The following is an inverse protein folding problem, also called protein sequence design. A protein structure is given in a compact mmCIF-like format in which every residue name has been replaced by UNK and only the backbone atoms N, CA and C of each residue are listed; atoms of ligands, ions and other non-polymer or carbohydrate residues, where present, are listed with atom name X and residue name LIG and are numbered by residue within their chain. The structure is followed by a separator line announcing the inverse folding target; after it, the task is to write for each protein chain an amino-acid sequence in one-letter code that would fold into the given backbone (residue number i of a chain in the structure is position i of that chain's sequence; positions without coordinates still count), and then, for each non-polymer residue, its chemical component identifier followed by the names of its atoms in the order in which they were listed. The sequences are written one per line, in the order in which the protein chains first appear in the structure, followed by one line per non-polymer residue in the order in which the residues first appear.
data_IF_051919488897
#
_entry.id   IF_051919488897
#
_cell.length_a   1.000
_cell.length_b   1.000
_cell.length_c   1.000
_cell.angle_alpha   90.00
_cell.angle_beta   90.00
_cell.angle_gamma   90.00
#
_symmetry.space_group_name_H-M   'P 1'
#
loop_
_entity.id
_entity.type
_entity.pdbx_description
1 polymer ?
#
# COMPACT_ATOMS: atom_id res chain seq x y z
N UNK A 1 -46.31 45.34 -45.98
CA UNK A 1 -45.97 43.88 -45.97
C UNK A 1 -44.61 44.02 -44.95
N UNK A 2 -44.88 43.51 -43.70
CA UNK A 2 -43.42 43.52 -42.72
C UNK A 2 -43.06 42.12 -42.35
N UNK A 3 -41.79 42.01 -42.70
CA UNK A 3 -40.94 40.74 -42.59
C UNK A 3 -40.77 41.11 -41.25
N UNK A 4 -41.40 40.10 -40.09
CA UNK A 4 -40.00 39.83 -38.94
C UNK A 4 -39.39 38.95 -38.52
N UNK A 5 -38.09 39.24 -38.54
CA UNK A 5 -36.70 38.49 -38.31
C UNK A 5 -36.38 37.82 -36.84
N UNK A 6 -37.30 37.18 -37.03
CA UNK A 6 -36.91 35.89 -35.82
C UNK A 6 -35.14 35.45 -35.53
N UNK A 7 -35.02 36.52 -34.42
CA UNK A 7 -33.23 36.50 -34.26
C UNK A 7 -33.29 35.27 -33.39
N UNK A 8 -32.62 33.72 -33.63
CA UNK A 8 -32.62 32.79 -33.05
C UNK A 8 -31.19 32.91 -32.56
N UNK A 9 -31.50 32.89 -31.05
CA UNK A 9 -30.51 32.90 -29.96
C UNK A 9 -30.00 31.40 -29.64
N UNK A 10 -28.97 31.09 -30.40
CA UNK A 10 -28.42 30.11 -30.20
C UNK A 10 -27.23 30.00 -29.02
N UNK A 11 -27.91 29.66 -27.55
CA UNK A 11 -27.43 29.50 -26.08
C UNK A 11 -26.34 28.21 -26.38
N UNK A 12 -24.89 28.75 -26.71
CA UNK A 12 -24.34 27.69 -26.33
C UNK A 12 -23.66 27.18 -25.01
N UNK A 13 -24.52 26.36 -24.70
CA UNK A 13 -24.07 25.65 -23.14
C UNK A 13 -22.90 25.04 -23.31
N UNK A 14 -21.61 26.17 -22.65
CA UNK A 14 -20.19 25.23 -22.70
C UNK A 14 -20.41 24.36 -21.57
N UNK A 15 -20.64 23.61 -21.86
CA UNK A 15 -20.43 22.02 -20.50
C UNK A 15 -18.72 22.31 -20.17
N UNK A 16 -18.11 23.49 -19.37
CA UNK A 16 -17.19 23.20 -18.51
C UNK A 16 -17.19 21.33 -17.70
N UNK A 17 -16.40 20.65 -18.44
CA UNK A 17 -15.80 19.43 -17.57
C UNK A 17 -14.87 20.15 -16.61
N UNK A 18 -15.49 20.16 -15.58
CA UNK A 18 -14.41 20.17 -14.08
C UNK A 18 -13.47 19.07 -14.09
N UNK A 19 -12.52 18.21 -14.97
CA UNK A 19 -11.82 17.76 -14.23
C UNK A 19 -10.97 17.84 -12.65
N UNK A 20 -11.64 17.36 -11.79
CA UNK A 20 -11.14 17.33 -11.14
C UNK A 20 -9.44 16.80 -11.03
N UNK A 21 -8.58 17.43 -10.90
CA UNK A 21 -7.33 16.94 -10.79
C UNK A 21 -7.39 16.51 -9.40
N UNK A 22 -7.62 15.67 -9.10
CA UNK A 22 -7.45 14.80 -8.16
C UNK A 22 -5.14 15.42 -7.78
N UNK A 23 -4.97 16.70 -7.29
CA UNK A 23 -3.67 16.49 -6.48
C UNK A 23 -3.27 15.22 -6.02
N UNK A 24 -2.41 14.35 -6.64
CA UNK A 24 -1.55 13.26 -5.79
C UNK A 24 -0.93 13.79 -4.30
N UNK A 25 -1.32 13.84 -3.43
CA UNK A 25 -0.59 13.79 -1.93
C UNK A 25 0.45 13.11 -1.82
N UNK A 26 1.60 13.25 -3.10
CA UNK A 26 2.89 12.28 -2.66
C UNK A 26 3.55 12.64 -1.31
N UNK A 27 3.76 11.83 -1.06
CA UNK A 27 4.70 11.93 0.37
C UNK A 27 5.62 10.87 0.44
N UNK A 28 6.77 11.39 1.10
CA UNK A 28 7.96 10.43 0.98
C UNK A 28 7.96 9.60 2.05
N UNK A 29 8.81 8.42 1.10
CA UNK A 29 8.47 7.24 1.87
C UNK A 29 9.77 6.47 1.60
N UNK A 30 10.16 5.44 2.59
CA UNK A 30 11.22 4.88 2.25
C UNK A 30 10.91 3.40 1.29
N UNK A 31 11.13 3.12 0.51
CA UNK A 31 10.81 1.88 -0.60
C UNK A 31 11.83 1.20 -0.21
N UNK A 32 11.24 -0.12 -0.14
CA UNK A 32 12.53 -1.30 0.08
C UNK A 32 11.95 -2.33 -1.10
N UNK A 33 12.70 -2.76 -1.86
CA UNK A 33 13.01 -3.66 -2.90
C UNK A 33 13.21 -5.14 -2.51
N UNK A 34 12.22 -6.11 -2.47
CA UNK A 34 12.91 -7.27 -2.06
C UNK A 34 12.94 -8.38 -3.62
N UNK A 35 13.68 -9.08 -3.34
CA UNK A 35 14.55 -9.92 -4.29
C UNK A 35 13.48 -10.58 -5.04
N UNK A 36 11.96 -11.17 -5.27
CA UNK A 36 11.06 -11.49 -5.24
C UNK A 36 10.54 -10.16 -6.36
N UNK A 37 10.89 -9.25 -6.51
CA UNK A 37 10.44 -8.19 -7.06
C UNK A 37 8.96 -7.09 -6.43
N UNK A 38 8.72 -8.04 -5.16
CA UNK A 38 7.76 -7.04 -3.68
C UNK A 38 8.67 -5.96 -3.87
N UNK A 39 7.12 -4.92 -3.50
CA UNK A 39 7.94 -3.21 -2.92
C UNK A 39 7.00 -3.20 -1.27
N UNK A 40 7.52 -3.13 -0.25
CA UNK A 40 7.09 -2.03 0.89
C UNK A 40 7.56 -0.64 0.89
N UNK A 41 6.19 -0.27 0.95
CA UNK A 41 6.92 1.49 1.43
C UNK A 41 6.19 1.97 3.15
N UNK A 42 7.11 2.69 3.14
CA UNK A 42 7.34 3.46 4.87
C UNK A 42 7.11 4.68 4.30
N UNK A 43 5.82 5.19 5.11
CA UNK A 43 6.03 7.14 4.90
C UNK A 43 6.97 7.19 5.68
N UNK A 44 7.41 8.45 5.67
CA UNK A 44 8.51 9.12 6.67
C UNK A 44 7.43 9.54 7.83
N UNK A 45 6.41 9.95 7.26
CA UNK A 45 5.61 10.42 8.57
C UNK A 45 5.37 9.29 9.93
N UNK A 46 5.27 7.89 9.27
CA UNK A 46 5.50 6.96 10.25
C UNK A 46 7.08 6.61 11.28
N UNK A 47 7.82 8.09 10.88
CA UNK A 47 9.12 8.05 11.20
C UNK A 47 9.74 6.72 11.25
N UNK A 48 9.84 6.04 10.41
CA UNK A 48 10.83 4.29 10.39
C UNK A 48 11.90 4.86 10.19
N UNK A 49 12.57 3.97 11.74
CA UNK A 49 13.62 3.63 11.59
C UNK A 49 14.20 2.31 10.94
N UNK A 50 15.46 2.66 10.53
CA UNK A 50 16.41 1.31 9.93
C UNK A 50 17.35 1.00 10.80
N UNK A 51 17.30 -0.17 11.49
CA UNK A 51 18.18 -1.05 12.01
C UNK A 51 18.72 -2.24 12.44
N UNK A 52 19.71 -2.81 12.18
CA UNK A 52 20.40 -4.16 11.73
C UNK A 52 20.20 -4.93 12.84
N UNK A 53 19.70 -6.05 12.61
CA UNK A 53 20.18 -7.27 13.57
C UNK A 53 20.60 -8.52 12.81
N UNK A 54 21.99 -9.00 13.35
CA UNK A 54 22.44 -9.65 12.66
C UNK A 54 22.27 -10.31 11.07
N UNK A 55 21.40 -11.06 10.87
CA UNK A 55 21.12 -11.46 9.61
C UNK A 55 20.18 -10.46 8.98
N UNK A 56 19.58 -9.82 9.46
CA UNK A 56 18.24 -9.00 9.27
C UNK A 56 18.16 -7.66 9.55
N UNK A 57 17.53 -6.81 8.23
CA UNK A 57 17.22 -5.68 8.38
C UNK A 57 16.06 -5.31 8.79
N UNK A 58 15.96 -4.83 10.18
CA UNK A 58 14.93 -4.34 10.63
C UNK A 58 14.35 -2.82 10.56
N UNK A 59 13.16 -3.06 10.39
CA UNK A 59 12.06 -1.47 9.86
C UNK A 59 10.99 -1.38 11.01
N UNK A 60 11.47 -0.42 12.19
CA UNK A 60 10.07 -0.27 12.77
C UNK A 60 9.43 1.41 12.14
N UNK A 61 8.71 1.01 12.35
CA UNK A 61 7.64 2.29 12.19
C UNK A 61 6.32 2.19 12.91
N UNK A 62 6.13 3.72 13.81
CA UNK A 62 5.29 3.29 14.84
C UNK A 62 4.87 2.13 15.77
N UNK A 63 4.45 1.41 15.91
CA UNK A 63 4.19 0.34 17.34
C UNK A 63 4.52 -0.78 15.87
N UNK A 64 5.01 -0.91 14.67
CA UNK A 64 5.20 -1.82 13.92
C UNK A 64 6.77 -2.33 14.35
N UNK A 65 6.83 -3.35 14.16
CA UNK A 65 8.55 -3.56 13.59
C UNK A 65 8.70 -5.11 13.05
N UNK A 66 9.22 -4.94 11.75
CA UNK A 66 9.18 -5.80 10.51
C UNK A 66 10.37 -6.39 10.02
N UNK A 67 11.25 -7.28 10.21
CA UNK A 67 12.32 -8.19 9.85
C UNK A 67 12.47 -8.76 8.72
N UNK A 68 13.50 -8.36 8.25
CA UNK A 68 13.55 -8.85 6.16
C UNK A 68 15.27 -9.33 6.48
N UNK A 69 15.05 -10.73 6.43
CA UNK A 69 16.20 -11.51 5.64
C UNK A 69 17.32 -10.97 4.78
N UNK A 70 18.50 -10.42 4.64
CA UNK A 70 18.81 -9.73 4.09
C UNK A 70 19.33 -10.17 2.61
N UNK A 71 19.34 -11.56 2.68
CA UNK A 71 19.13 -12.30 1.34
C UNK A 71 18.17 -11.69 0.85
N UNK A 72 16.89 -11.12 1.28
CA UNK A 72 15.66 -10.86 0.76
C UNK A 72 15.70 -9.35 0.24
N UNK A 73 16.67 -9.00 0.80
CA UNK A 73 16.41 -7.21 0.71
C UNK A 73 17.01 -7.03 -0.74
N UNK A 74 16.91 -6.49 -1.77
CA UNK A 74 17.49 -5.94 -3.15
C UNK A 74 18.27 -4.08 -2.65
N UNK A 75 17.27 -3.81 -2.65
CA UNK A 75 17.70 -1.98 -2.12
C UNK A 75 16.73 -1.66 -0.91
N UNK A 76 17.42 -0.36 -0.96
CA UNK A 76 16.34 0.34 -0.05
C UNK A 76 16.58 1.91 -1.07
N UNK A 77 15.13 2.45 -1.28
CA UNK A 77 15.43 4.23 -1.71
C UNK A 77 14.62 4.91 -1.20
N UNK A 78 14.65 6.31 -1.20
CA UNK A 78 13.30 7.27 -0.68
C UNK A 78 13.08 7.83 -2.12
N UNK A 79 11.46 7.66 -2.01
CA UNK A 79 10.80 8.07 -3.26
C UNK A 79 9.99 8.76 -2.67
N UNK A 80 8.90 9.42 -3.91
CA UNK A 80 7.85 10.03 -3.60
C UNK A 80 6.28 9.56 -3.90
N UNK A 81 5.91 9.00 -2.89
CA UNK A 81 4.59 7.69 -3.17
C UNK A 81 3.49 8.68 -3.15
N UNK A 82 2.38 8.24 -3.23
CA UNK A 82 1.01 8.45 -3.27
C UNK A 82 0.35 7.18 -1.77
N UNK A 83 0.17 7.71 -0.69
CA UNK A 83 -0.56 6.87 -0.13
C UNK A 83 -2.29 6.28 -0.32
N UNK A 84 -2.37 6.96 -1.35
CA UNK A 84 -3.92 6.44 -2.07
C UNK A 84 -3.81 5.68 -3.04
N UNK A 85 -2.63 5.98 -3.83
CA UNK A 85 -2.62 5.39 -4.76
C UNK A 85 -1.66 3.84 -4.92
N UNK A 86 -2.53 3.04 -5.00
CA UNK A 86 -1.64 1.40 -5.12
C UNK A 86 -0.96 1.71 -6.10
N UNK A 87 0.75 1.74 -5.65
CA UNK A 87 1.58 1.72 -6.96
C UNK A 87 1.55 0.27 -7.58
N UNK A 88 1.08 0.22 -8.43
CA UNK A 88 1.31 -0.87 -8.87
C UNK A 88 2.50 -1.36 -9.29
N UNK A 89 3.60 -2.25 -8.90
CA UNK A 89 4.83 -2.49 -8.92
C UNK A 89 5.30 -2.94 -10.23
N UNK A 90 6.11 -2.12 -10.91
CA UNK A 90 6.73 -2.05 -12.35
C UNK A 90 7.42 -3.46 -12.65
N UNK A 91 6.32 -4.60 -12.61
CA UNK A 91 7.01 -6.23 -12.49
C UNK A 91 5.43 -6.90 -12.42
N UNK A 92 6.06 -8.13 -11.93
CA UNK A 92 5.14 -9.14 -11.21
C UNK A 92 4.81 -9.13 -10.03
N UNK A 93 5.82 -8.52 -8.92
CA UNK A 93 5.76 -8.40 -7.64
C UNK A 93 4.72 -7.43 -6.85
N UNK A 94 4.11 -8.17 -6.00
CA UNK A 94 3.14 -7.07 -4.85
C UNK A 94 3.64 -6.30 -4.37
N UNK A 95 2.89 -5.13 -3.95
CA UNK A 95 3.52 -3.99 -3.26
C UNK A 95 2.56 -4.05 -1.96
N UNK A 96 3.73 -3.32 -1.03
CA UNK A 96 3.11 -3.42 0.51
C UNK A 96 3.24 -2.24 0.86
N UNK A 97 2.36 -1.67 1.88
CA UNK A 97 2.38 -0.22 2.19
C UNK A 97 2.20 -1.02 4.25
N UNK A 98 3.43 -0.52 4.35
CA UNK A 98 3.26 -0.12 6.29
C UNK A 98 2.51 0.61 7.16
N UNK A 99 2.00 1.10 7.53
CA UNK A 99 0.94 1.84 8.42
C UNK A 99 1.18 2.06 9.50
N UNK A 100 0.35 3.12 10.17
CA UNK A 100 0.64 3.12 11.95
C UNK A 100 -0.72 1.72 11.79
N UNK A 101 -1.47 1.83 11.63
CA UNK A 101 -2.74 0.90 12.15
C UNK A 101 -2.85 -0.40 11.42
N UNK A 102 -2.28 -0.29 10.28
CA UNK A 102 -3.00 -1.33 8.94
C UNK A 102 -1.62 -1.74 8.27
N UNK A 103 -1.56 -2.54 7.45
CA UNK A 103 -0.86 -3.55 6.34
C UNK A 103 -1.81 -2.79 5.42
N UNK A 104 -1.28 -2.35 4.41
CA UNK A 104 -2.21 -3.12 2.49
C UNK A 104 -1.06 -3.18 1.94
N UNK A 105 -2.27 -4.21 1.46
CA UNK A 105 -1.53 -5.01 -0.14
C UNK A 105 -1.89 -4.80 -1.53
N UNK A 106 -1.30 -4.59 -2.39
CA UNK A 106 -1.83 -4.79 -3.87
C UNK A 106 -0.84 -5.19 -4.95
N UNK A 107 -1.76 -5.25 -6.24
CA UNK A 107 -1.16 -6.35 -6.90
C UNK A 107 -1.19 -7.95 -6.78
N UNK A 108 -2.21 -8.11 -5.86
CA UNK A 108 -2.44 -9.26 -5.60
C UNK A 108 -2.94 -10.22 -6.87
N UNK A 109 -3.15 -11.79 -6.51
CA UNK A 109 -4.07 -12.42 -7.90
C UNK A 109 -5.61 -11.63 -6.75
N UNK A 110 -6.60 -11.44 -7.83
CA UNK A 110 -7.95 -11.68 -7.69
C UNK A 110 -8.30 -12.88 -6.48
N UNK A 111 -9.16 -12.59 -5.55
CA UNK A 111 -9.29 -13.75 -4.01
C UNK A 111 -8.28 -14.38 -4.00
N UNK A 112 -6.90 -14.20 -3.89
CA UNK A 112 -5.86 -14.38 -3.09
C UNK A 112 -6.52 -14.43 -1.64
N UNK A 113 -5.92 -15.49 -0.84
CA UNK A 113 -6.05 -15.15 0.43
C UNK A 113 -4.78 -14.54 1.18
N UNK A 114 -4.77 -13.85 2.00
CA UNK A 114 -3.81 -13.21 2.89
C UNK A 114 -4.62 -13.67 4.38
N UNK A 115 -3.50 -14.18 5.03
CA UNK A 115 -3.63 -14.49 6.21
C UNK A 115 -2.65 -14.46 7.10
N UNK A 116 -3.27 -13.84 8.51
CA UNK A 116 -2.55 -13.89 9.56
C UNK A 116 -2.08 -14.56 10.80
N UNK A 117 -0.97 -15.01 10.70
CA UNK A 117 -1.05 -15.93 12.36
C UNK A 117 -0.06 -15.45 13.45
N UNK A 118 -0.29 -16.16 14.43
CA UNK A 118 0.70 -15.56 15.73
C UNK A 118 2.24 -16.36 15.40
N UNK A 119 2.73 -16.43 16.07
CA UNK A 119 4.43 -16.88 16.53
C UNK A 119 4.12 -18.42 16.42
N UNK A 120 3.00 -18.78 17.33
CA UNK A 120 2.89 -20.11 17.97
C UNK A 120 1.98 -20.94 16.19
N UNK A 121 1.89 -20.14 15.25
CA UNK A 121 1.09 -20.41 14.38
C UNK A 121 -0.52 -20.50 13.76
N UNK A 122 -1.03 -20.17 15.19
CA UNK A 122 -2.77 -20.12 15.18
C UNK A 122 -2.89 -18.97 14.13
N UNK A 123 -3.94 -19.02 13.11
CA UNK A 123 -4.65 -18.07 12.58
C UNK A 123 -5.16 -17.58 13.23
N UNK A 124 -5.44 -16.23 13.41
CA UNK A 124 -5.93 -14.78 14.01
C UNK A 124 -6.84 -14.21 12.85
N UNK A 125 -6.22 -14.35 11.80
CA UNK A 125 -7.32 -13.77 10.41
C UNK A 125 -7.14 -14.30 9.31
N UNK A 126 -8.08 -13.95 8.01
CA UNK A 126 -7.76 -14.50 7.17
C UNK A 126 -9.00 -13.15 6.14
N UNK A 127 -8.16 -12.81 5.15
CA UNK A 127 -9.15 -11.67 4.09
C UNK A 127 -8.82 -12.16 2.99
N UNK A 128 -9.21 -11.95 1.93
CA UNK A 128 -9.03 -12.01 0.42
C UNK A 128 -8.92 -10.64 -0.54
N UNK A 129 -7.96 -10.90 -1.41
CA UNK A 129 -8.00 -9.51 -2.55
C UNK A 129 -9.11 -9.51 -2.87
N UNK A 130 -9.39 -8.11 -3.50
CA UNK A 130 -10.56 -7.88 -4.20
C UNK A 130 -10.23 -7.87 -5.22
N UNK A 131 -11.40 -6.78 -5.94
CA UNK A 131 -11.52 -6.94 -7.67
C UNK A 131 -10.17 -6.61 -8.09
N UNK A 132 -8.88 -5.51 -7.54
CA UNK A 132 -8.50 -4.52 -7.81
C UNK A 132 -6.80 -5.11 -7.26
N UNK A 133 -7.10 -6.84 -7.18
CA UNK A 133 -6.30 -7.09 -6.18
C UNK A 133 -5.75 -6.27 -4.89
N UNK A 134 -6.61 -5.45 -4.09
CA UNK A 134 -6.31 -5.08 -2.97
C UNK A 134 -6.78 -5.85 -1.83
N UNK A 135 -5.72 -5.92 -0.44
CA UNK A 135 -6.09 -6.07 0.56
C UNK A 135 -5.98 -5.28 1.82
N UNK A 136 -6.51 -5.36 2.69
CA UNK A 136 -5.88 -4.39 4.03
C UNK A 136 -6.19 -5.23 5.25
N UNK A 137 -5.39 -5.42 6.03
CA UNK A 137 -5.15 -6.09 7.26
C UNK A 137 -5.01 -4.74 8.51
N UNK A 138 -5.73 -4.70 9.00
CA UNK A 138 -6.18 -4.04 9.90
C UNK A 138 -5.26 -3.84 11.79
N UNK A 139 -4.41 -3.71 11.80
CA UNK A 139 -3.55 -3.83 13.18
C UNK A 139 -4.08 -3.33 14.15
N UNK A 140 -5.55 -2.47 14.35
CA UNK A 140 -5.79 -1.62 15.78
C UNK A 140 -6.24 -2.37 16.67
N UNK A 141 -7.19 -3.72 16.48
CA UNK A 141 -7.58 -5.06 16.75
C UNK A 141 -7.03 -5.83 17.49
N UNK A 142 -5.44 -5.71 16.68
CA UNK A 142 -4.85 -7.08 17.43
C UNK A 142 -4.22 -6.60 18.49
N UNK A 143 -3.87 -7.39 19.78
CA UNK A 143 -2.71 -7.38 20.57
C UNK A 143 -1.33 -7.38 20.30
N UNK A 144 -0.43 -6.40 21.26
CA UNK A 144 0.91 -6.73 21.66
C UNK A 144 1.29 -8.17 21.43
N UNK A 145 2.37 -8.20 20.24
CA UNK A 145 3.01 -9.73 19.93
C UNK A 145 3.63 -9.81 18.39
N UNK A 146 4.19 -10.72 18.12
CA UNK A 146 4.38 -11.68 16.73
C UNK A 146 3.55 -11.93 15.81
N UNK A 147 3.68 -11.40 14.81
CA UNK A 147 2.84 -12.04 13.93
C UNK A 147 3.20 -12.24 12.30
N UNK A 148 2.67 -12.90 11.57
CA UNK A 148 3.71 -13.46 10.37
C UNK A 148 2.09 -13.38 9.37
N UNK A 149 2.07 -12.52 8.36
CA UNK A 149 1.28 -12.10 7.36
C UNK A 149 1.77 -12.81 6.32
N UNK A 150 0.86 -14.02 6.07
CA UNK A 150 1.53 -15.14 4.37
C UNK A 150 0.11 -14.83 3.43
N UNK A 151 0.94 -13.88 2.10
CA UNK A 151 0.10 -13.92 1.28
C UNK A 151 0.84 -14.38 0.16
N UNK A 152 0.16 -14.37 -1.04
CA UNK A 152 0.65 -15.30 -1.93
C UNK A 152 1.76 -16.64 -1.42
N UNK A 153 2.84 -16.32 -2.09
CA UNK A 153 4.24 -17.12 -1.96
C UNK A 153 4.94 -16.32 -0.84
N UNK A 154 4.88 -15.15 -0.50
CA UNK A 154 5.68 -14.42 -0.01
C UNK A 154 5.01 -14.33 2.14
N UNK A 155 6.30 -14.36 2.80
CA UNK A 155 5.28 -14.15 4.31
C UNK A 155 6.27 -12.25 4.70
N UNK A 156 5.41 -12.09 5.30
CA UNK A 156 6.30 -11.09 6.17
C UNK A 156 5.80 -10.64 7.73
N UNK A 157 6.88 -11.08 8.37
CA UNK A 157 7.05 -11.43 9.38
C UNK A 157 7.12 -10.00 10.36
N UNK A 158 5.68 -10.01 11.69
CA UNK A 158 6.66 -7.96 11.77
C UNK A 158 6.10 -8.63 13.47
N UNK A 159 6.45 -7.27 14.13
CA UNK A 159 6.10 -7.26 15.78
C UNK A 159 4.99 -6.40 16.07
N UNK A 160 3.95 -6.02 16.63
CA UNK A 160 2.98 -5.10 17.07
C UNK A 160 3.67 -4.74 18.70
N UNK A 161 3.71 -3.56 19.01
CA UNK A 161 3.93 -2.77 20.57
C UNK A 161 3.20 -2.68 21.05
#
# INVERSE_FOLDING_TARGET
MRIRFLRLFSLCVILTCARSSHAEDLKQALMLELTDGSRVAYYLETRPKVSFNGTDLVLSASDVEVNYPFDKVRKYTFEMADPSSVSSPSGDGSSVQVLAESVRFSGLPVGSEVAVYTADGRKVSSLRADADGGCRVSLSTMPAGVYVISYGKCNLKMMKR
#
